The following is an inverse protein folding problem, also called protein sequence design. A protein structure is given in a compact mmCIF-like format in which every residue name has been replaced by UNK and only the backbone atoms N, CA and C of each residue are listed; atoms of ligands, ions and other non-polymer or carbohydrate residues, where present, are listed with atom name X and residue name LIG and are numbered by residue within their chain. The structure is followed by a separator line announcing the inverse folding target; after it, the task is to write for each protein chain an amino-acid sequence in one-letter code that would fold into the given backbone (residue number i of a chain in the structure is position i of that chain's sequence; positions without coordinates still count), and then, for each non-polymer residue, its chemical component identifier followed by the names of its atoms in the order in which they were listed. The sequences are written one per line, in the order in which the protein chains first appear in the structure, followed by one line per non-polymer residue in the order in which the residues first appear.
data_IF_858388601913
#
_entry.id   IF_858388601913
#
_cell.length_a   1.000
_cell.length_b   1.000
_cell.length_c   1.000
_cell.angle_alpha   90.00
_cell.angle_beta   90.00
_cell.angle_gamma   90.00
#
_symmetry.space_group_name_H-M   'P 1'
#
loop_
_entity.id
_entity.type
_entity.pdbx_description
1 polymer ?
#
# COMPACT_ATOMS: atom_id res chain seq x y z
N UNK A 1 18.33 -13.49 -6.98
CA UNK A 1 17.05 -12.24 -6.55
C UNK A 1 15.37 -12.25 -7.12
N UNK A 2 15.19 -11.88 -5.75
CA UNK A 2 13.58 -11.59 -5.68
C UNK A 2 13.09 -10.53 -6.85
N UNK A 3 14.25 -9.19 -6.82
CA UNK A 3 13.33 -8.87 -7.95
C UNK A 3 13.38 -9.09 -9.14
N UNK A 4 14.59 -10.19 -9.60
CA UNK A 4 14.38 -10.16 -10.97
C UNK A 4 13.26 -11.50 -11.44
N UNK A 5 13.69 -12.54 -10.50
CA UNK A 5 11.98 -12.93 -10.71
C UNK A 5 10.76 -12.65 -10.72
N UNK A 6 10.29 -12.02 -10.07
CA UNK A 6 9.13 -10.22 -9.80
C UNK A 6 8.89 -9.86 -11.14
N UNK A 7 10.07 -9.18 -11.88
CA UNK A 7 10.27 -8.35 -13.02
C UNK A 7 9.84 -9.40 -14.29
N UNK A 8 10.15 -10.90 -14.13
CA UNK A 8 10.08 -12.24 -14.83
C UNK A 8 8.82 -12.19 -14.94
N UNK A 9 7.77 -12.66 -14.08
CA UNK A 9 6.65 -13.19 -13.82
C UNK A 9 5.99 -11.77 -14.46
N UNK A 10 6.17 -10.51 -14.25
CA UNK A 10 5.20 -9.73 -14.91
C UNK A 10 5.28 -9.38 -16.06
N UNK A 11 7.03 -9.48 -16.39
CA UNK A 11 6.81 -9.83 -18.32
C UNK A 11 6.18 -10.59 -18.70
N UNK A 12 6.38 -11.61 -18.17
CA UNK A 12 5.31 -13.10 -19.04
C UNK A 12 4.02 -12.56 -18.73
N UNK A 13 3.33 -12.08 -17.65
CA UNK A 13 1.80 -11.96 -17.91
C UNK A 13 1.65 -10.81 -19.06
N UNK A 14 2.48 -9.38 -18.72
CA UNK A 14 2.20 -8.66 -19.98
C UNK A 14 2.40 -8.99 -21.30
N UNK A 15 3.08 -10.47 -21.88
CA UNK A 15 3.41 -11.06 -23.28
C UNK A 15 2.20 -11.22 -23.34
N UNK A 16 1.21 -12.28 -21.77
CA UNK A 16 0.43 -13.30 -22.65
C UNK A 16 -1.62 -12.65 -22.42
N UNK A 17 -1.33 -11.82 -21.56
CA UNK A 17 -2.21 -10.79 -20.93
C UNK A 17 -3.77 -12.09 -21.31
N UNK A 18 -3.11 -13.41 -20.11
CA UNK A 18 -4.72 -14.21 -20.41
C UNK A 18 -4.88 -14.52 -18.83
N UNK A 19 -6.30 -15.04 -18.89
CA UNK A 19 -6.55 -15.35 -17.23
C UNK A 19 -5.57 -16.70 -17.24
N UNK A 20 -4.94 -17.66 -17.66
CA UNK A 20 -4.01 -18.57 -16.88
C UNK A 20 -2.78 -17.18 -16.89
N UNK A 21 -1.99 -16.44 -17.43
CA UNK A 21 -1.07 -15.78 -17.05
C UNK A 21 -0.96 -14.51 -16.08
N UNK A 22 -2.55 -14.24 -15.94
CA UNK A 22 -3.21 -13.90 -14.43
C UNK A 22 -2.76 -14.59 -13.05
N UNK A 23 -3.31 -15.63 -13.47
CA UNK A 23 -3.61 -16.83 -12.25
C UNK A 23 -1.82 -17.21 -12.06
N UNK A 24 -0.95 -17.69 -13.04
CA UNK A 24 0.31 -17.69 -12.68
C UNK A 24 0.93 -16.67 -12.55
N UNK A 25 0.83 -15.36 -12.36
CA UNK A 25 1.10 -14.01 -12.04
C UNK A 25 0.76 -14.51 -10.57
N UNK A 26 -0.45 -14.39 -10.38
CA UNK A 26 -1.09 -14.13 -8.76
C UNK A 26 -0.53 -15.07 -7.56
N UNK A 27 0.12 -16.31 -8.14
CA UNK A 27 0.45 -17.26 -7.55
C UNK A 27 2.22 -17.03 -7.40
N UNK A 28 2.68 -16.40 -8.19
CA UNK A 28 4.08 -16.33 -7.98
C UNK A 28 4.31 -15.25 -7.14
N UNK A 29 3.72 -13.95 -7.12
CA UNK A 29 3.49 -13.23 -6.33
C UNK A 29 3.52 -13.15 -5.14
N UNK A 30 2.53 -14.09 -4.80
CA UNK A 30 1.91 -14.65 -3.30
C UNK A 30 3.20 -15.46 -3.05
N UNK A 31 4.00 -16.47 -3.61
CA UNK A 31 5.13 -17.12 -3.37
C UNK A 31 6.36 -16.56 -2.84
N UNK A 32 6.29 -15.73 -3.75
CA UNK A 32 7.74 -14.50 -3.68
C UNK A 32 7.28 -13.54 -2.59
N UNK A 33 6.19 -13.61 -2.32
CA UNK A 33 5.95 -12.43 -0.60
C UNK A 33 5.90 -13.26 0.05
N UNK A 34 5.72 -14.66 0.65
CA UNK A 34 6.16 -15.99 1.34
C UNK A 34 7.32 -15.67 1.66
N UNK A 35 8.03 -15.75 0.64
CA UNK A 35 9.82 -16.56 0.39
C UNK A 35 10.34 -14.98 0.98
N UNK A 36 9.80 -13.59 0.89
CA UNK A 36 10.71 -12.20 1.08
C UNK A 36 10.64 -12.05 2.36
N UNK A 37 9.13 -12.56 3.18
CA UNK A 37 9.06 -12.21 4.43
C UNK A 37 10.30 -12.69 5.93
N UNK A 38 10.73 -13.96 5.64
CA UNK A 38 11.36 -15.06 6.24
C UNK A 38 13.42 -14.55 5.93
N UNK A 39 12.94 -13.86 4.73
CA UNK A 39 14.66 -14.10 4.47
C UNK A 39 14.83 -12.19 5.10
N UNK A 40 13.61 -11.20 4.54
CA UNK A 40 14.04 -9.46 5.23
C UNK A 40 14.00 -10.19 7.00
N UNK A 41 13.81 -11.59 7.34
CA UNK A 41 13.91 -11.21 9.05
C UNK A 41 14.96 -12.19 9.42
N UNK A 42 16.02 -12.71 8.29
CA UNK A 42 17.30 -13.14 8.32
C UNK A 42 18.27 -12.20 8.29
N UNK A 43 17.73 -10.79 7.21
CA UNK A 43 18.53 -10.18 7.27
C UNK A 43 18.64 -8.67 8.17
N UNK A 44 17.87 -8.63 9.28
CA UNK A 44 17.69 -7.61 10.31
C UNK A 44 19.10 -7.11 10.78
N UNK A 45 20.12 -7.90 11.13
CA UNK A 45 21.44 -7.37 11.33
C UNK A 45 22.25 -6.62 9.97
N UNK A 46 21.96 -7.20 9.17
CA UNK A 46 23.13 -6.83 8.35
C UNK A 46 22.60 -5.44 7.22
N UNK A 47 21.27 -5.13 7.36
CA UNK A 47 20.37 -4.32 6.08
C UNK A 47 19.91 -3.69 6.86
N UNK A 48 20.33 -2.44 7.30
CA UNK A 48 19.12 -1.44 8.14
C UNK A 48 17.89 -1.22 7.74
N UNK A 49 17.32 -1.12 6.48
CA UNK A 49 15.78 -1.39 6.31
C UNK A 49 15.23 -2.08 7.15
N UNK A 50 15.72 -3.75 7.17
CA UNK A 50 14.86 -4.36 7.68
C UNK A 50 15.36 -4.33 9.78
N UNK A 51 16.16 -3.58 9.96
CA UNK A 51 16.15 -3.00 11.58
C UNK A 51 15.51 -2.83 12.21
N UNK A 52 14.99 -3.52 13.57
CA UNK A 52 13.73 -2.76 14.48
C UNK A 52 14.11 -1.30 14.78
N UNK A 53 15.46 -1.24 15.00
CA UNK A 53 15.80 0.57 14.83
C UNK A 53 14.92 1.67 14.09
N UNK A 54 14.69 1.29 13.02
CA UNK A 54 13.74 2.00 12.08
C UNK A 54 12.34 2.01 12.12
N UNK A 55 11.73 0.32 12.10
CA UNK A 55 10.52 0.87 12.35
C UNK A 55 10.17 -0.68 12.98
N UNK A 56 9.85 -0.61 14.36
CA UNK A 56 9.58 -2.09 15.23
C UNK A 56 7.72 -1.92 15.52
N UNK A 57 7.34 -2.51 14.85
CA UNK A 57 5.82 -3.15 14.42
C UNK A 57 5.41 -4.47 15.17
N UNK A 58 4.83 -4.83 16.53
CA UNK A 58 4.54 -5.71 17.03
C UNK A 58 2.94 -6.89 16.10
N UNK A 59 2.94 -5.71 15.39
CA UNK A 59 1.71 -6.56 14.49
C UNK A 59 2.11 -7.28 12.79
N UNK A 60 2.06 -7.09 12.23
CA UNK A 60 2.13 -7.85 11.07
C UNK A 60 3.15 -7.36 10.15
N UNK A 61 3.96 -6.31 10.15
CA UNK A 61 4.94 -5.88 9.52
C UNK A 61 6.25 -6.05 10.73
N UNK A 62 7.03 -6.83 10.83
CA UNK A 62 8.08 -6.87 11.90
C UNK A 62 9.46 -5.74 11.13
N UNK A 63 9.14 -5.31 10.39
CA UNK A 63 10.31 -4.15 9.83
C UNK A 63 10.40 -3.36 8.51
N UNK A 64 10.48 -1.94 8.79
CA UNK A 64 10.19 -1.11 7.50
C UNK A 64 10.53 -2.07 6.12
N UNK A 65 11.37 -2.84 5.51
CA UNK A 65 11.32 -2.90 4.78
C UNK A 65 10.51 -4.24 4.45
N UNK A 66 9.88 -4.82 5.26
CA UNK A 66 8.51 -5.77 4.81
C UNK A 66 7.46 -5.39 4.55
N UNK A 67 7.19 -3.86 5.29
CA UNK A 67 6.26 -2.96 5.30
C UNK A 67 6.21 -2.54 3.37
N UNK A 68 7.43 -1.96 2.92
CA UNK A 68 7.09 -1.52 1.76
C UNK A 68 7.45 -2.66 0.93
N UNK A 69 8.16 -3.47 0.76
CA UNK A 69 7.70 -4.44 -0.08
C UNK A 69 6.51 -5.36 -0.27
N UNK A 70 5.53 -5.76 1.09
CA UNK A 70 4.44 -5.37 1.22
C UNK A 70 3.47 -4.31 0.28
N UNK A 71 3.26 -3.36 0.23
CA UNK A 71 2.94 -2.29 -0.57
C UNK A 71 3.45 -2.12 -1.95
N UNK A 72 4.99 -2.62 -2.12
CA UNK A 72 5.07 -2.99 -3.80
C UNK A 72 3.92 -4.23 -4.23
N UNK A 73 3.93 -5.65 -3.27
CA UNK A 73 2.90 -6.83 -3.86
C UNK A 73 1.58 -5.95 -3.91
N UNK A 74 1.10 -5.46 -3.09
CA UNK A 74 -0.35 -4.62 -3.49
C UNK A 74 -0.50 -4.13 -4.46
N UNK A 75 0.80 -2.97 -4.73
CA UNK A 75 0.64 -1.92 -6.27
C UNK A 75 0.82 -3.19 -7.00
N UNK A 76 1.61 -4.33 -7.70
CA UNK A 76 1.41 -4.76 -8.26
C UNK A 76 0.48 -5.99 -8.92
N UNK A 77 -0.20 -6.33 -7.67
CA UNK A 77 -1.50 -6.90 -8.08
C UNK A 77 -2.28 -5.84 -8.34
N UNK A 78 -2.53 -4.93 -7.94
CA UNK A 78 -3.77 -4.21 -8.50
C UNK A 78 -3.60 -3.29 -9.93
N UNK A 79 -2.12 -3.48 -10.36
CA UNK A 79 -1.64 -2.88 -11.39
C UNK A 79 -2.07 -4.36 -12.32
N UNK A 80 -2.20 -5.65 -12.19
CA UNK A 80 -2.66 -6.41 -12.82
C UNK A 80 -3.73 -6.91 -13.31
N UNK A 81 -4.54 -6.69 -11.76
CA UNK A 81 -6.02 -6.55 -12.20
C UNK A 81 -6.90 -5.59 -13.09
N UNK A 82 -6.02 -3.93 -13.11
CA UNK A 82 -6.39 -3.04 -14.29
C UNK A 82 -5.96 -3.13 -15.41
N UNK A 83 -4.41 -4.03 -15.83
CA UNK A 83 -4.61 -4.49 -16.67
C UNK A 83 -5.59 -5.42 -17.72
N UNK A 84 -5.83 -6.39 -16.26
CA UNK A 84 -7.26 -7.36 -16.84
C UNK A 84 -8.60 -7.07 -16.71
N UNK A 85 -8.62 -5.42 -16.18
CA UNK A 85 -9.88 -5.10 -16.54
C UNK A 85 -11.43 -5.23 -17.40
N UNK A 86 -10.59 -5.07 -18.49
CA UNK A 86 -11.74 -5.57 -19.97
C UNK A 86 -12.11 -7.04 -20.21
N UNK A 87 -11.18 -7.80 -19.86
CA UNK A 87 -11.58 -8.97 -19.54
C UNK A 87 -12.54 -10.18 -18.69
N UNK A 88 -11.96 -9.20 -17.69
CA UNK A 88 -12.99 -9.19 -16.06
C UNK A 88 -14.35 -8.47 -16.17
N UNK A 89 -14.35 -7.41 -17.15
CA UNK A 89 -15.57 -7.07 -17.66
C UNK A 89 -16.31 -7.60 -18.95
N UNK A 90 -15.63 -8.49 -19.21
CA UNK A 90 -16.30 -9.51 -20.00
C UNK A 90 -16.37 -10.49 -19.53
N UNK A 91 -15.99 -11.60 -18.21
CA UNK A 91 -16.20 -12.60 -18.11
C UNK A 91 -17.69 -12.45 -17.36
N UNK A 92 -17.62 -10.85 -16.58
CA UNK A 92 -19.43 -10.62 -16.16
C UNK A 92 -20.39 -10.46 -16.39
N UNK A 93 -20.20 -9.97 -17.77
CA UNK A 93 -21.42 -10.18 -18.96
C UNK A 93 -21.92 -11.80 -19.10
N UNK A 94 -20.83 -12.92 -18.87
CA UNK A 94 -20.84 -14.19 -19.26
C UNK A 94 -21.18 -15.32 -18.14
N UNK A 95 -21.55 -13.89 -16.87
CA UNK A 95 -22.13 -15.06 -15.29
C UNK A 95 -23.55 -14.85 -15.48
N UNK A 96 -24.28 -15.78 -14.70
CA UNK A 96 -25.41 -15.50 -14.71
C UNK A 96 -25.42 -14.33 -13.80
N UNK A 97 -27.13 -13.89 -13.45
CA UNK A 97 -27.43 -13.02 -12.63
C UNK A 97 -26.59 -12.72 -11.72
N UNK A 98 -27.30 -13.83 -10.69
CA UNK A 98 -26.55 -13.83 -9.06
C UNK A 98 -25.14 -13.51 -9.04
N UNK A 99 -24.28 -14.61 -9.68
CA UNK A 99 -22.99 -14.11 -9.91
C UNK A 99 -22.60 -12.83 -9.96
N UNK A 100 -23.34 -12.19 -11.08
CA UNK A 100 -22.85 -10.85 -11.60
C UNK A 100 -22.94 -9.94 -10.38
N UNK A 101 -24.09 -9.90 -9.52
CA UNK A 101 -24.05 -9.25 -8.07
C UNK A 101 -22.97 -9.82 -7.40
N UNK A 102 -22.78 -10.70 -7.00
CA UNK A 102 -21.68 -11.09 -5.86
C UNK A 102 -20.15 -10.59 -6.61
N UNK A 103 -19.92 -10.75 -8.09
CA UNK A 103 -19.18 -10.48 -8.45
C UNK A 103 -18.49 -8.78 -8.48
N UNK A 104 -19.55 -8.46 -8.90
CA UNK A 104 -19.62 -6.76 -8.50
C UNK A 104 -19.64 -6.51 -7.35
N UNK A 105 -20.10 -6.60 -5.89
CA UNK A 105 -19.92 -6.49 -4.79
C UNK A 105 -18.36 -6.73 -4.26
N UNK A 106 -18.11 -7.64 -4.35
CA UNK A 106 -16.37 -8.32 -4.33
C UNK A 106 -15.38 -7.25 -4.99
N UNK A 107 -15.57 -6.87 -6.45
CA UNK A 107 -15.11 -5.84 -6.75
C UNK A 107 -15.05 -4.36 -6.58
N UNK A 108 -16.99 -4.07 -5.79
CA UNK A 108 -16.43 -3.00 -5.09
C UNK A 108 -15.96 -2.57 -3.88
N UNK A 109 -15.87 -3.84 -3.18
CA UNK A 109 -15.77 -3.83 -1.89
C UNK A 109 -13.76 -3.75 -1.63
N UNK A 110 -13.07 -3.99 -2.61
CA UNK A 110 -12.30 -3.78 -2.85
C UNK A 110 -11.30 -2.91 -2.41
N UNK A 111 -11.60 -1.78 -3.08
CA UNK A 111 -10.91 -0.07 -2.53
C UNK A 111 -11.40 0.08 -1.53
N UNK A 112 -12.63 -0.41 -0.91
CA UNK A 112 -12.86 -0.22 0.69
C UNK A 112 -11.69 -0.50 1.57
N UNK A 113 -11.43 -1.97 1.12
CA UNK A 113 -10.04 -2.92 2.26
C UNK A 113 -9.18 -2.25 1.89
N UNK A 114 -8.16 -1.93 0.28
CA UNK A 114 -7.56 -1.00 0.28
C UNK A 114 -7.49 0.38 0.64
N UNK A 115 -8.34 1.00 1.17
CA UNK A 115 -8.48 2.17 1.76
C UNK A 115 -8.05 2.14 3.29
N UNK A 116 -8.41 1.15 4.28
CA UNK A 116 -8.16 0.86 5.26
C UNK A 116 -6.96 0.53 5.67
N UNK A 117 -6.15 -1.02 4.68
CA UNK A 117 -4.90 -0.99 4.90
C UNK A 117 -4.01 0.31 4.28
N UNK A 118 -4.46 1.01 3.69
CA UNK A 118 -3.48 2.03 3.72
C UNK A 118 -3.37 2.78 4.62
N UNK A 119 -4.35 3.12 5.64
CA UNK A 119 -4.65 3.91 6.28
C UNK A 119 -4.25 3.52 7.83
N UNK A 120 -4.66 2.26 7.98
CA UNK A 120 -3.90 1.40 8.83
C UNK A 120 -2.10 1.31 9.23
N UNK A 121 -1.84 0.83 8.11
CA UNK A 121 -0.24 0.53 7.55
C UNK A 121 0.54 2.03 7.76
N UNK A 122 -0.10 3.34 7.37
CA UNK A 122 0.25 4.73 7.33
C UNK A 122 0.50 5.13 8.87
N UNK A 123 -0.58 4.91 9.50
CA UNK A 123 -0.83 4.96 10.96
C UNK A 123 0.31 3.80 11.76
N UNK A 124 0.46 3.13 11.75
CA UNK A 124 1.65 2.12 11.85
C UNK A 124 2.76 2.63 11.67
N UNK A 125 3.15 2.97 10.34
CA UNK A 125 4.66 3.91 9.92
C UNK A 125 4.91 4.77 10.70
N UNK A 126 3.74 5.90 10.95
CA UNK A 126 3.89 7.56 11.79
C UNK A 126 3.93 6.77 13.32
N UNK A 127 3.81 5.70 14.19
CA UNK A 127 3.60 5.68 14.98
C UNK A 127 4.62 4.62 15.55
N UNK A 128 5.26 3.88 14.63
CA UNK A 128 6.03 2.81 15.14
C UNK A 128 7.49 3.12 13.94
N UNK A 129 7.56 4.33 13.42
CA UNK A 129 9.29 4.51 12.85
C UNK A 129 9.83 5.52 13.69
N UNK A 130 11.04 5.28 13.68
CA UNK A 130 12.08 6.60 14.14
C UNK A 130 12.13 7.14 12.89
N UNK A 131 11.36 7.70 11.45
CA UNK A 131 11.72 8.36 10.35
C UNK A 131 11.02 9.75 10.78
N UNK A 132 11.42 10.38 9.82
CA UNK A 132 11.06 11.84 9.97
C UNK A 132 10.17 11.71 8.82
N UNK A 133 8.79 11.59 8.88
CA UNK A 133 7.91 12.07 7.93
C UNK A 133 7.30 13.44 7.24
N UNK A 134 7.91 14.23 8.37
CA UNK A 134 7.40 15.43 8.56
C UNK A 134 8.37 17.03 7.14
N UNK A 135 7.22 17.33 6.46
CA UNK A 135 8.43 17.84 4.80
C UNK A 135 8.95 19.49 4.96
N UNK A 136 8.21 19.79 6.17
CA UNK A 136 8.74 20.84 6.96
C UNK A 136 10.03 20.50 7.48
N UNK A 137 10.80 19.54 7.85
CA UNK A 137 11.78 19.50 8.19
C UNK A 137 12.95 18.72 6.96
N UNK A 138 13.14 19.27 6.25
CA UNK A 138 13.96 19.31 4.87
C UNK A 138 15.21 18.34 5.25
N UNK A 139 15.56 18.63 5.77
CA UNK A 139 17.60 18.80 6.71
C UNK A 139 17.37 17.40 7.58
N UNK A 140 15.92 16.61 8.14
CA UNK A 140 16.05 15.84 8.57
C UNK A 140 15.54 14.24 7.81
N UNK A 141 15.37 14.87 6.36
CA UNK A 141 14.66 13.84 5.52
C UNK A 141 15.78 13.13 4.96
N UNK A 142 15.68 11.71 5.55
CA UNK A 142 16.64 10.13 5.31
C UNK A 142 16.21 9.58 3.93
N UNK A 143 17.07 9.04 3.03
CA UNK A 143 16.62 8.22 1.85
C UNK A 143 15.37 7.05 2.42
N UNK A 144 15.27 6.69 3.66
CA UNK A 144 13.80 6.09 3.86
C UNK A 144 12.94 6.93 4.12
N UNK A 145 12.50 8.19 4.50
CA UNK A 145 11.20 8.71 4.10
C UNK A 145 11.56 9.02 2.93
N UNK A 146 11.76 9.23 1.58
CA UNK A 146 11.80 8.86 0.35
C UNK A 146 11.26 7.83 0.06
N UNK A 147 11.93 6.70 0.54
CA UNK A 147 11.54 5.24 -0.09
C UNK A 147 9.69 5.10 0.48
N UNK A 148 9.67 5.45 1.80
CA UNK A 148 8.30 5.96 2.13
C UNK A 148 6.96 6.49 1.47
N UNK A 149 7.73 7.52 1.05
CA UNK A 149 6.55 8.28 0.24
C UNK A 149 6.51 7.79 -1.45
N UNK A 150 7.55 7.14 -1.51
CA UNK A 150 7.48 6.73 -2.72
C UNK A 150 6.59 5.36 -2.55
N UNK A 151 6.53 4.60 -1.88
CA UNK A 151 5.99 3.38 -1.53
C UNK A 151 4.34 3.42 -1.18
N UNK A 152 4.02 4.76 -0.56
CA UNK A 152 2.76 5.28 -0.03
C UNK A 152 1.95 5.81 -1.61
N UNK A 153 3.00 6.58 -2.17
CA UNK A 153 2.84 7.05 -3.62
C UNK A 153 2.44 6.33 -4.48
N UNK A 154 2.79 4.96 -4.72
CA UNK A 154 2.16 3.94 -5.65
C UNK A 154 0.78 3.23 -4.94
N UNK A 155 0.59 3.18 -3.61
CA UNK A 155 -0.55 2.46 -2.92
C UNK A 155 -1.66 3.31 -3.08
N UNK A 156 -1.32 4.96 -3.12
CA UNK A 156 -2.47 5.72 -3.67
C UNK A 156 -2.80 5.73 -5.00
N UNK A 157 -2.05 5.72 -6.12
CA UNK A 157 -1.87 5.25 -7.70
C UNK A 157 -2.51 3.77 -7.23
N UNK A 158 -2.24 2.98 -6.49
CA UNK A 158 -2.85 1.67 -6.86
C UNK A 158 -4.76 1.72 -6.27
N UNK A 159 -4.87 2.57 -5.53
CA UNK A 159 -6.41 3.05 -4.57
C UNK A 159 -7.33 3.53 -5.91
N UNK A 160 -6.58 4.73 -6.97
CA UNK A 160 -7.25 5.18 -7.60
C UNK A 160 -7.59 3.87 -9.03
N UNK A 161 -6.42 3.55 -9.13
CA UNK A 161 -6.73 2.26 -10.17
C UNK A 161 -8.24 1.18 -9.85
N UNK A 162 -8.16 0.55 -8.53
CA UNK A 162 -9.06 0.15 -7.73
C UNK A 162 -10.33 1.08 -7.83
N UNK A 163 -10.43 2.16 -7.78
CA UNK A 163 -12.03 2.20 -8.05
C UNK A 163 -12.01 2.34 -9.06
N UNK A 164 -11.30 3.04 -9.92
CA UNK A 164 -11.48 2.67 -11.69
C UNK A 164 -12.22 1.41 -12.30
N UNK A 165 -11.85 0.35 -11.32
CA UNK A 165 -12.15 -0.90 -12.11
C UNK A 165 -13.30 -0.86 -11.29
N UNK A 166 -13.50 -0.74 -10.07
CA UNK A 166 -14.64 -0.59 -9.72
C UNK A 166 -16.29 0.08 -10.09
N UNK A 167 -15.70 1.49 -10.52
CA UNK A 167 -16.38 1.90 -11.23
C UNK A 167 -16.91 1.92 -12.71
N UNK A 168 -15.90 0.77 -13.46
CA UNK A 168 -16.56 -0.13 -14.70
C UNK A 168 -17.33 -1.20 -14.47
N UNK A 169 -17.25 -1.28 -12.95
CA UNK A 169 -18.18 -3.08 -13.11
C UNK A 169 -19.53 -2.37 -12.65
N UNK A 170 -19.98 -0.71 -12.38
CA UNK A 170 -20.97 -0.53 -12.04
C UNK A 170 -22.03 0.27 -13.61
N UNK A 171 -22.60 0.61 -13.29
CA UNK A 171 -23.67 1.28 -14.56
C UNK A 171 -23.38 2.84 -14.78
N UNK A 172 -22.51 3.31 -13.69
CA UNK A 172 -21.68 4.50 -14.02
C UNK A 172 -20.90 4.62 -14.76
N UNK A 173 -19.95 3.59 -15.20
CA UNK A 173 -19.03 3.78 -16.05
C UNK A 173 -18.75 4.60 -17.32
N UNK A 174 -20.07 4.76 -17.76
CA UNK A 174 -20.12 5.59 -18.94
C UNK A 174 -19.92 7.30 -18.42
N UNK A 175 -20.17 7.61 -17.65
CA UNK A 175 -20.39 8.87 -17.35
C UNK A 175 -19.07 9.28 -16.54
N UNK A 176 -18.57 8.54 -15.81
CA UNK A 176 -17.39 9.06 -14.67
C UNK A 176 -16.45 8.26 -14.98
N UNK A 177 -15.09 9.14 -14.93
CA UNK A 177 -14.02 8.54 -15.52
C UNK A 177 -12.80 8.59 -14.36
N UNK A 178 -12.52 8.29 -13.38
CA UNK A 178 -11.27 8.72 -12.62
C UNK A 178 -10.25 9.08 -12.87
N UNK A 179 -9.24 8.38 -14.22
CA UNK A 179 -8.60 9.03 -14.59
C UNK A 179 -8.27 9.75 -15.36
N UNK A 180 -10.11 11.06 -15.56
CA UNK A 180 -9.81 12.48 -16.62
C UNK A 180 -9.20 13.37 -15.20
N UNK A 181 -8.32 14.22 -16.16
CA UNK A 181 -7.72 15.49 -15.76
C UNK A 181 -8.62 15.72 -14.48
N UNK A 182 -9.38 16.56 -14.98
CA UNK A 182 -10.43 16.81 -13.92
C UNK A 182 -10.43 16.27 -12.00
N UNK A 183 -11.30 15.16 -12.36
CA UNK A 183 -11.39 13.91 -11.20
C UNK A 183 -9.71 13.65 -10.81
N UNK A 184 -8.98 13.20 -11.44
CA UNK A 184 -7.65 13.15 -10.72
C UNK A 184 -6.63 14.99 -9.95
N UNK A 185 -7.10 15.91 -10.46
CA UNK A 185 -6.57 16.81 -9.65
C UNK A 185 -7.09 17.02 -8.11
N UNK A 186 -8.45 16.70 -8.33
CA UNK A 186 -9.37 16.81 -7.17
C UNK A 186 -9.25 15.14 -6.03
N UNK A 187 -8.75 14.49 -6.82
CA UNK A 187 -7.76 13.29 -5.73
C UNK A 187 -6.50 13.67 -5.48
N UNK A 188 -6.17 13.94 -5.97
CA UNK A 188 -4.44 14.34 -5.50
C UNK A 188 -4.67 15.27 -4.53
N UNK A 189 -5.57 16.34 -4.19
CA UNK A 189 -5.88 16.85 -3.42
C UNK A 189 -6.66 16.54 -2.42
N UNK A 190 -7.38 15.48 -2.44
CA UNK A 190 -7.84 15.14 -1.14
C UNK A 190 -6.81 14.30 -0.90
N UNK A 191 -6.28 13.32 -1.60
CA UNK A 191 -4.77 12.68 -0.89
C UNK A 191 -3.63 13.46 0.02
N UNK A 192 -3.59 14.71 -0.52
CA UNK A 192 -2.50 15.43 -0.06
C UNK A 192 -2.60 15.90 1.39
N UNK A 193 -4.10 16.81 1.26
CA UNK A 193 -5.35 16.88 2.23
C UNK A 193 -5.06 15.68 3.39
N UNK A 194 -5.39 14.32 3.47
CA UNK A 194 -4.96 13.80 4.34
C UNK A 194 -3.45 13.35 4.48
N UNK A 195 -2.94 13.12 4.08
CA UNK A 195 -1.12 12.99 4.19
C UNK A 195 -0.94 13.92 5.34
N UNK A 196 -1.21 15.29 5.01
CA UNK A 196 -0.69 16.47 5.67
C UNK A 196 -1.41 16.37 6.89
N UNK A 197 -2.81 16.34 7.41
CA UNK A 197 -3.44 15.57 8.40
C UNK A 197 -3.16 15.12 9.15
N UNK A 198 -2.91 13.48 8.25
CA UNK A 198 -2.63 12.33 8.89
C UNK A 198 -1.03 12.76 9.74
N UNK A 199 -0.37 13.35 8.91
CA UNK A 199 1.04 13.05 9.72
C UNK A 199 0.92 14.27 10.77
N UNK A 200 0.63 15.42 10.04
CA UNK A 200 0.20 16.50 11.47
C UNK A 200 0.13 15.63 12.71
N UNK A 201 -1.22 15.23 12.58
CA UNK A 201 -2.08 14.85 14.01
C UNK A 201 -1.38 13.54 14.70
N UNK A 202 -0.65 12.71 13.57
CA UNK A 202 -0.04 11.41 14.49
C UNK A 202 1.45 11.66 14.96
N UNK A 203 2.02 12.57 14.06
CA UNK A 203 3.12 13.27 14.79
C UNK A 203 2.91 13.87 15.96
N UNK A 204 1.75 15.13 15.51
CA UNK A 204 1.46 15.37 17.27
C UNK A 204 1.62 14.55 18.20
N UNK A 205 0.83 13.37 18.41
CA UNK A 205 0.07 12.30 19.46
C UNK A 205 1.69 11.86 19.84
N UNK A 206 2.83 11.76 18.38
CA UNK A 206 3.47 10.96 19.54
C UNK A 206 4.48 11.19 19.76
N UNK A 207 4.90 12.95 19.87
CA UNK A 207 5.70 13.47 20.37
C UNK A 207 4.76 14.11 21.75
N UNK A 208 3.85 14.01 21.98
CA UNK A 208 3.03 13.69 23.48
C UNK A 208 3.23 12.84 24.29
N UNK A 209 2.90 11.60 23.54
CA UNK A 209 3.43 10.42 23.93
C UNK A 209 4.47 10.31 24.59
N UNK A 210 5.97 11.03 23.85
CA UNK A 210 7.43 10.41 24.36
C UNK A 210 7.57 11.64 25.44
N UNK A 211 6.29 12.95 25.45
CA UNK A 211 6.90 13.84 26.77
C UNK A 211 6.55 13.04 27.65
N UNK A 212 4.90 12.38 28.02
CA UNK A 212 4.79 12.22 28.47
C UNK A 212 5.60 10.77 29.45
N UNK A 213 6.06 9.68 28.93
CA UNK A 213 7.17 9.14 28.76
C UNK A 213 8.12 9.87 29.88
N UNK A 214 9.00 10.62 29.17
CA UNK A 214 9.97 11.55 29.66
C UNK A 214 9.54 11.77 30.75
N UNK A 215 8.61 12.48 31.21
CA UNK A 215 8.30 13.25 32.61
C UNK A 215 8.06 12.01 33.54
N UNK A 216 7.69 11.03 32.88
CA UNK A 216 7.27 9.92 34.15
C UNK A 216 8.84 9.53 35.15
N UNK A 217 9.69 9.02 33.82
CA UNK A 217 10.90 8.34 34.72
C UNK A 217 11.79 9.49 35.04
N UNK A 218 11.63 10.81 34.71
CA UNK A 218 12.40 11.90 35.80
C UNK A 218 11.47 12.15 37.12
N UNK A 219 10.32 12.04 37.29
CA UNK A 219 10.02 11.44 38.36
C UNK A 219 9.98 10.22 39.45
N UNK A 220 10.23 9.44 38.42
CA UNK A 220 10.73 8.19 39.72
C UNK A 220 12.28 8.07 39.61
N UNK A 221 13.23 9.06 39.21
CA UNK A 221 14.31 9.28 39.14
C UNK A 221 14.83 10.22 40.81
N UNK A 222 13.61 11.13 40.73
CA UNK A 222 13.88 12.11 42.17
C UNK A 222 12.94 11.15 43.65
N UNK A 223 12.38 10.17 43.48
CA UNK A 223 11.53 9.18 44.44
C UNK A 223 13.12 8.47 45.21
#
# INVERSE_FOLDING_TARGET
SLLFALVALYSYFLGKKSFLSFGIFLIGITVLRLLAFPIGNSMRLDVPLFSPNLYADSGIFSSLGNLLLNNLYVFLFVLAVYIMRKQIAKLKRELPVALKYIFTAVLVILPVIAGVYIHETFQSLINNSNITLEIYRIEELDIYSILCYVSYGLLFIAFLLLLQVALMMTSLSGRISFLRTKYLLVYIFIISAYTLVAISYLGYKKEEARCRMWTNRLSVERD
#
